data_IF_229453536953
#
_entry.id   IF_229453536953
#
_cell.length_a   1.000
_cell.length_b   1.000
_cell.length_c   1.000
_cell.angle_alpha   90.00
_cell.angle_beta   90.00
_cell.angle_gamma   90.00
#
_symmetry.space_group_name_H-M   'P 1'
#
loop_
_entity.id
_entity.type
_entity.pdbx_description
1 polymer ?
#
# COMPACT_ATOMS: atom_id res chain seq x y z
N UNK A 1 6.48 -18.31 25.08
CA UNK A 1 6.94 -16.92 24.12
C UNK A 1 7.37 -16.85 22.74
N UNK A 2 8.15 -18.46 22.38
CA UNK A 2 8.59 -18.21 21.12
C UNK A 2 7.09 -18.66 19.86
N UNK A 3 6.20 -19.21 20.54
CA UNK A 3 5.42 -19.29 19.20
C UNK A 3 4.60 -17.95 19.13
N UNK A 4 4.39 -17.53 20.20
CA UNK A 4 3.83 -16.04 19.17
C UNK A 4 4.54 -14.51 18.71
N UNK A 5 6.04 -15.00 19.09
CA UNK A 5 6.98 -14.49 17.91
C UNK A 5 7.04 -14.89 16.46
N UNK A 6 6.85 -15.94 16.60
CA UNK A 6 6.69 -17.04 14.84
C UNK A 6 5.28 -16.22 14.24
N UNK A 7 4.46 -16.41 15.44
CA UNK A 7 2.86 -15.97 14.43
C UNK A 7 2.84 -14.71 14.30
N UNK A 8 3.04 -13.94 14.86
CA UNK A 8 3.37 -12.71 14.47
C UNK A 8 4.59 -12.29 13.21
N UNK A 9 5.22 -12.95 12.99
CA UNK A 9 6.38 -12.32 11.93
C UNK A 9 5.68 -13.30 10.57
N UNK A 10 4.57 -14.10 11.17
CA UNK A 10 4.39 -14.84 9.78
C UNK A 10 2.59 -13.37 9.34
N UNK A 11 2.24 -12.98 10.41
CA UNK A 11 1.02 -12.12 9.40
C UNK A 11 1.99 -10.75 9.17
N UNK A 12 2.86 -10.54 9.77
CA UNK A 12 3.62 -9.51 8.87
C UNK A 12 4.12 -9.77 7.60
N UNK A 13 4.77 -11.06 7.60
CA UNK A 13 5.12 -11.91 6.01
C UNK A 13 4.07 -12.00 5.18
N UNK A 14 2.78 -12.08 5.56
CA UNK A 14 1.82 -12.08 4.65
C UNK A 14 1.09 -11.19 4.27
N UNK A 15 1.22 -9.93 5.50
CA UNK A 15 0.57 -8.93 4.98
C UNK A 15 1.40 -7.90 3.81
N UNK A 16 2.90 -8.16 3.95
CA UNK A 16 3.82 -7.67 3.00
C UNK A 16 3.92 -8.57 1.56
N UNK A 17 3.56 -9.61 1.67
CA UNK A 17 3.11 -10.17 0.25
C UNK A 17 1.98 -9.50 0.00
N UNK A 18 0.89 -9.22 0.33
CA UNK A 18 -0.31 -8.76 -0.22
C UNK A 18 0.00 -7.45 -0.43
N UNK A 19 0.64 -6.73 0.07
CA UNK A 19 1.22 -5.09 0.16
C UNK A 19 1.81 -5.70 -1.61
N UNK A 20 3.12 -6.17 -1.98
CA UNK A 20 3.52 -6.36 -2.80
C UNK A 20 2.65 -6.69 -4.44
N UNK A 21 1.63 -8.26 -3.79
CA UNK A 21 0.75 -8.62 -4.60
C UNK A 21 -0.01 -7.60 -5.63
N UNK A 22 -0.83 -6.32 -4.40
CA UNK A 22 -1.25 -5.67 -4.77
C UNK A 22 -0.60 -4.25 -5.70
N UNK A 23 0.39 -3.86 -5.25
CA UNK A 23 1.62 -3.37 -6.17
C UNK A 23 1.27 -3.93 -7.56
N UNK A 24 1.78 -5.28 -8.02
CA UNK A 24 2.09 -6.07 -9.37
C UNK A 24 0.76 -6.05 -9.93
N UNK A 25 -0.67 -5.84 -9.05
CA UNK A 25 -2.08 -5.88 -9.76
C UNK A 25 -1.98 -4.93 -10.13
N UNK A 26 -1.86 -3.43 -9.88
CA UNK A 26 -1.70 -2.11 -10.38
C UNK A 26 -0.87 -1.70 -11.10
N UNK A 27 0.36 -2.61 -11.43
CA UNK A 27 0.87 -2.16 -12.54
C UNK A 27 0.66 -2.92 -13.68
N UNK A 28 0.00 -4.31 -13.45
CA UNK A 28 -0.14 -5.21 -14.49
C UNK A 28 -1.18 -4.56 -14.92
N UNK A 29 -2.58 -4.20 -14.23
CA UNK A 29 -4.04 -3.29 -15.20
C UNK A 29 -3.60 -2.09 -15.32
N UNK A 30 -2.38 -1.36 -15.04
CA UNK A 30 -2.31 -0.17 -15.24
C UNK A 30 -2.06 -0.57 -16.95
N UNK A 31 -0.81 -1.40 -17.35
CA UNK A 31 -0.14 -1.42 -18.34
C UNK A 31 -0.85 -2.10 -19.23
N UNK A 32 -2.43 -2.60 -18.76
CA UNK A 32 -2.63 -4.23 -19.87
C UNK A 32 -4.56 -3.28 -19.91
N UNK A 33 -4.88 -2.49 -19.34
CA UNK A 33 -5.78 -1.67 -20.00
C UNK A 33 -5.85 -0.78 -20.74
N UNK A 34 -4.62 -0.42 -21.17
CA UNK A 34 -4.22 0.80 -22.44
C UNK A 34 -3.76 0.61 -23.21
N UNK A 35 -5.02 0.07 -24.50
CA UNK A 35 -4.05 0.37 -26.26
C UNK A 35 -2.65 1.31 -26.50
N UNK A 36 -2.09 0.91 -27.45
CA UNK A 36 -1.04 1.43 -28.00
C UNK A 36 -1.32 2.85 -28.70
N UNK A 37 -2.49 2.81 -28.74
CA UNK A 37 -3.16 4.04 -29.42
C UNK A 37 -3.96 5.25 -28.01
N UNK A 38 -4.02 5.03 -26.58
CA UNK A 38 -4.85 5.55 -26.28
C UNK A 38 -3.49 6.20 -25.06
N UNK A 39 -2.46 5.73 -25.40
CA UNK A 39 -0.66 6.31 -24.52
C UNK A 39 -0.91 8.00 -24.93
N UNK A 40 -0.73 8.05 -26.25
CA UNK A 40 -1.00 9.50 -27.14
C UNK A 40 -1.83 10.55 -26.01
N UNK A 41 -3.40 10.04 -26.06
CA UNK A 41 -4.52 10.63 -25.71
C UNK A 41 -4.23 10.88 -23.98
N UNK A 42 -3.27 10.13 -22.92
CA UNK A 42 -3.22 10.31 -21.64
C UNK A 42 -3.03 11.47 -21.13
N UNK A 43 -3.67 12.06 -20.43
CA UNK A 43 -4.20 13.24 -19.86
C UNK A 43 -2.86 12.48 -18.94
N UNK A 44 -2.01 13.98 -18.79
CA UNK A 44 -1.13 13.35 -17.90
C UNK A 44 -1.26 13.32 -16.02
N UNK A 45 -2.43 13.52 -15.63
CA UNK A 45 -3.24 13.26 -14.24
C UNK A 45 -3.05 11.73 -14.63
N UNK A 46 -3.32 11.10 -15.30
CA UNK A 46 -3.85 9.78 -15.13
C UNK A 46 -2.42 8.86 -14.96
N UNK A 47 -1.73 9.14 -15.84
CA UNK A 47 -0.37 8.57 -15.75
C UNK A 47 0.37 9.31 -13.98
N UNK A 48 0.38 10.34 -13.92
CA UNK A 48 0.47 10.38 -11.93
C UNK A 48 -0.07 9.86 -11.43
N UNK A 49 -1.26 9.36 -11.38
CA UNK A 49 -2.27 8.41 -10.61
C UNK A 49 -2.10 6.98 -10.44
N UNK A 50 -1.40 6.08 -12.32
CA UNK A 50 -1.41 5.34 -11.98
C UNK A 50 0.32 4.61 -11.61
N UNK A 51 1.00 5.34 -11.65
CA UNK A 51 2.19 5.44 -11.52
C UNK A 51 2.83 6.07 -10.12
N UNK A 52 2.48 6.85 -9.65
CA UNK A 52 2.63 7.96 -8.41
C UNK A 52 2.01 6.52 -7.10
N UNK A 53 0.77 6.21 -6.75
CA UNK A 53 0.15 5.00 -5.95
C UNK A 53 1.14 4.09 -6.15
N UNK A 54 0.87 3.24 -6.96
CA UNK A 54 2.14 2.12 -6.73
C UNK A 54 3.32 2.23 -6.39
N UNK A 55 3.95 3.47 -7.13
CA UNK A 55 5.22 3.35 -6.34
C UNK A 55 5.90 4.07 -5.12
N UNK A 56 4.69 4.74 -4.80
CA UNK A 56 4.73 4.89 -3.11
C UNK A 56 4.69 4.10 -2.22
N UNK A 57 3.48 3.44 -3.03
CA UNK A 57 3.26 2.29 -2.05
C UNK A 57 3.90 1.25 -2.00
N UNK A 58 4.65 1.13 -2.79
CA UNK A 58 5.90 -0.05 -2.87
C UNK A 58 6.84 0.43 -2.54
N UNK A 59 7.30 1.70 -2.16
CA UNK A 59 8.84 2.11 -1.28
C UNK A 59 8.16 2.11 -0.06
N UNK A 60 6.71 2.35 0.90
CA UNK A 60 6.32 1.90 1.79
C UNK A 60 6.25 0.73 2.37
N UNK A 61 6.08 -0.26 1.16
CA UNK A 61 5.97 -1.82 1.60
C UNK A 61 7.83 -1.95 1.69
N UNK A 62 8.49 -1.48 0.66
CA UNK A 62 9.78 -1.92 1.03
C UNK A 62 10.45 -1.33 2.71
N UNK A 63 10.40 -0.06 2.62
CA UNK A 63 10.62 0.37 3.85
C UNK A 63 10.04 0.06 4.95
N UNK A 64 8.62 -0.80 5.22
CA UNK A 64 8.19 -1.60 6.40
C UNK A 64 8.62 -2.92 6.29
N UNK A 65 9.56 -3.53 5.52
CA UNK A 65 10.53 -4.63 5.37
C UNK A 65 11.53 -5.03 6.79
N UNK A 66 12.21 -3.06 6.97
CA UNK A 66 13.26 -3.11 7.61
C UNK A 66 12.29 -3.12 9.24
N UNK A 67 11.15 -3.29 9.01
CA UNK A 67 10.17 -3.48 10.42
C UNK A 67 9.82 -1.75 10.89
N UNK A 68 10.71 -0.48 10.27
CA UNK A 68 9.91 0.94 10.15
C UNK A 68 8.59 1.09 10.22
N UNK A 69 7.96 2.25 11.01
CA UNK A 69 6.70 2.32 11.60
C UNK A 69 6.61 3.61 10.18
N UNK A 70 8.10 4.10 9.86
CA UNK A 70 7.62 4.83 8.47
C UNK A 70 6.95 4.56 7.45
N UNK A 71 7.31 3.01 7.10
CA UNK A 71 6.72 2.16 5.94
C UNK A 71 5.51 2.31 5.56
N UNK A 72 4.73 1.85 6.76
CA UNK A 72 3.51 1.38 7.24
C UNK A 72 2.45 3.07 6.92
N UNK A 73 3.18 4.09 7.48
CA UNK A 73 2.66 5.16 7.17
C UNK A 73 2.76 5.94 5.53
N UNK A 74 3.90 5.37 4.99
CA UNK A 74 3.86 5.99 4.15
C UNK A 74 2.89 5.21 2.69
N UNK A 75 2.57 3.95 3.28
CA UNK A 75 1.40 2.77 2.50
C UNK A 75 0.62 3.67 2.97
N UNK A 76 -0.28 4.06 3.80
CA UNK A 76 -1.49 4.46 4.50
C UNK A 76 -1.49 5.91 3.39
N UNK A 77 -0.62 6.73 4.04
CA UNK A 77 -0.73 7.88 3.11
C UNK A 77 -0.78 8.08 2.04
N UNK A 78 -0.22 7.07 0.71
CA UNK A 78 -0.51 6.79 -0.47
C UNK A 78 -1.77 6.56 -0.91
N UNK A 79 -2.52 5.57 -0.20
CA UNK A 79 -3.44 5.42 0.03
C UNK A 79 -5.15 6.61 -0.30
N UNK A 80 -4.59 7.43 1.45
CA UNK A 80 -5.51 8.43 1.24
C UNK A 80 -5.56 9.25 0.42
N UNK A 81 -3.84 9.69 0.00
CA UNK A 81 -3.77 10.70 -0.89
C UNK A 81 -4.56 10.32 -2.65
N UNK A 82 -4.45 9.06 -2.64
CA UNK A 82 -5.35 8.76 -4.00
C UNK A 82 -6.75 8.92 -4.23
N UNK A 83 -7.12 8.52 -2.71
CA UNK A 83 -8.65 8.38 -2.83
C UNK A 83 -8.86 10.04 -2.66
N UNK A 84 -8.32 11.32 -1.91
CA UNK A 84 -8.25 12.67 -2.44
C UNK A 84 -8.45 13.17 -3.51
N UNK A 85 -7.02 12.90 -4.15
CA UNK A 85 -6.81 12.81 -5.46
C UNK A 85 -8.17 12.60 -6.64
N UNK A 86 -8.60 11.17 -6.62
CA UNK A 86 -9.79 10.61 -6.94
C UNK A 86 -10.85 11.41 -7.13
N UNK A 87 -11.34 11.93 -6.31
CA UNK A 87 -12.08 12.24 -5.21
C UNK A 87 -12.27 13.98 -5.78
N UNK A 88 -11.05 14.87 -6.19
CA UNK A 88 -10.80 15.95 -6.56
C UNK A 88 -11.34 15.91 -8.16
N UNK A 89 -10.73 14.91 -8.80
CA UNK A 89 -11.17 14.68 -10.15
C UNK A 89 -12.07 13.95 -10.58
N UNK A 90 -13.17 13.33 -10.23
CA UNK A 90 -14.28 13.28 -10.05
C UNK A 90 -14.17 11.41 -10.45
N UNK A 91 -12.79 11.15 -9.99
CA UNK A 91 -13.18 9.56 -10.45
C UNK A 91 -13.96 8.84 -9.29
N UNK A 92 -14.83 7.91 -9.55
CA UNK A 92 -15.34 7.15 -8.02
C UNK A 92 -14.85 6.09 -8.37
N UNK A 93 -13.84 6.05 -6.70
CA UNK A 93 -13.16 4.87 -6.44
C UNK A 93 -14.53 4.13 -5.23
N UNK A 94 -14.58 3.38 -5.26
CA UNK A 94 -15.40 2.39 -4.65
C UNK A 94 -14.78 2.24 -3.37
N UNK A 95 -15.62 2.50 -2.17
CA UNK A 95 -15.02 2.47 -0.52
C UNK A 95 -14.67 0.97 -0.38
N UNK A 96 -15.25 -0.12 -1.07
CA UNK A 96 -14.15 -1.30 -0.51
C UNK A 96 -13.20 -1.41 -1.15
N UNK A 97 -13.02 -1.38 -2.33
CA UNK A 97 -11.44 -1.18 -2.87
C UNK A 97 -10.70 -0.41 -1.97
N UNK A 98 -10.87 0.84 -2.00
CA UNK A 98 -10.11 1.55 -0.85
C UNK A 98 -9.38 0.63 0.71
N UNK A 99 -10.67 0.66 1.26
CA UNK A 99 -10.48 -0.21 2.54
C UNK A 99 -8.86 -1.66 2.22
N UNK A 100 -9.33 -1.90 1.02
CA UNK A 100 -8.90 -3.32 0.67
C UNK A 100 -7.04 -3.11 0.44
N UNK A 101 -7.07 -1.84 -0.14
CA UNK A 101 -5.75 -1.23 -0.05
C UNK A 101 -5.01 -0.73 0.90
N UNK A 102 -5.89 -0.34 1.82
CA UNK A 102 -5.65 0.41 2.97
C UNK A 102 -4.82 -0.53 4.28
N UNK A 103 -5.30 -1.81 4.07
CA UNK A 103 -5.60 -2.91 4.98
C UNK A 103 -4.02 -3.14 5.35
N UNK A 104 -3.03 -3.86 4.21
CA UNK A 104 -1.87 -4.69 4.60
C UNK A 104 -0.80 -3.19 5.62
N UNK A 105 -1.41 -1.92 4.96
CA UNK A 105 -0.80 -0.53 5.76
C UNK A 105 -1.18 -0.53 7.03
N UNK A 106 -2.28 -0.67 7.38
CA UNK A 106 -2.87 -1.04 8.75
C UNK A 106 -2.71 -1.84 10.21
N UNK A 107 -1.91 -3.49 9.08
CA UNK A 107 -1.95 -4.07 9.94
C UNK A 107 -0.48 -4.19 10.32
N UNK A 108 0.27 -3.51 9.46
CA UNK A 108 1.90 -3.82 9.83
C UNK A 108 2.23 -2.79 10.93
N UNK A 109 1.16 -1.55 10.62
CA UNK A 109 1.16 -0.23 11.46
C UNK A 109 1.02 -0.68 13.26
N UNK A 110 -0.44 -1.22 13.26
CA UNK A 110 -0.78 -2.25 14.07
C UNK A 110 -0.08 -2.91 15.11
N UNK A 111 0.88 -4.11 14.17
CA UNK A 111 1.57 -4.76 14.63
C UNK A 111 3.15 -4.23 15.09
N UNK A 112 3.33 -3.24 14.68
CA UNK A 112 4.85 -2.67 14.80
C UNK A 112 4.69 -1.67 16.09
N UNK A 113 3.75 -1.12 16.40
CA UNK A 113 3.38 -0.60 17.59
C UNK A 113 2.95 -1.51 18.91
N UNK A 114 2.59 -2.50 18.88
CA UNK A 114 2.27 -3.79 19.59
C UNK A 114 3.44 -3.81 20.50
N UNK A 115 4.34 -4.47 19.35
CA UNK A 115 6.21 -4.85 19.50
C UNK A 115 6.57 -4.01 20.10
N UNK A 116 6.86 -2.64 20.11
CA UNK A 116 7.59 -1.47 20.45
C UNK A 116 7.27 -1.51 21.97
N UNK A 117 5.66 -1.33 22.30
CA UNK A 117 5.42 -1.34 23.46
C UNK A 117 5.51 -1.96 24.42
N UNK A 118 6.01 -3.79 24.12
CA UNK A 118 6.39 -4.85 24.63
C UNK A 118 8.21 -4.56 25.25
N UNK A 119 8.64 -3.76 23.98
CA UNK A 119 10.37 -4.21 24.40
C UNK A 119 10.52 -2.55 24.73
N UNK A 120 10.26 -1.94 25.59
CA UNK A 120 10.04 -0.53 26.04
C UNK A 120 9.46 -0.71 27.91
N UNK A 121 9.01 -2.04 27.96
CA UNK A 121 8.76 -2.26 29.32
C UNK A 121 9.64 -3.56 29.76
N UNK A 122 10.66 -3.86 29.59
CA UNK A 122 11.23 -4.70 29.84
C UNK A 122 12.74 -3.70 29.84
#
# INVERSE_FOLDING_TARGET
MKNQSNVINIIIIISKCFALSIVALFLIMGIGEYNSDDWVSFASKDLILLLFVPIIFGIGAFLSLKKEVSGSITMISSVIFFKIFASIFENKVDGFDFTLFLLPGLIILFINTLTDRNSSNK
#
